data_IF_712671652905
#
_entry.id   IF_712671652905
#
_cell.length_a   1.000
_cell.length_b   1.000
_cell.length_c   1.000
_cell.angle_alpha   90.00
_cell.angle_beta   90.00
_cell.angle_gamma   90.00
#
_symmetry.space_group_name_H-M   'P 1'
#
loop_
_entity.id
_entity.type
_entity.pdbx_description
1 polymer ?
#
# COMPACT_ATOMS: atom_id res chain seq x y z
N UNK A 1 57.00 20.80 -32.88
CA UNK A 1 56.43 19.18 -32.67
C UNK A 1 55.50 19.50 -31.56
N UNK A 2 54.06 19.03 -31.00
CA UNK A 2 53.27 19.01 -30.09
C UNK A 2 53.01 20.04 -29.17
N UNK A 3 52.19 20.34 -28.97
CA UNK A 3 50.55 19.75 -29.27
C UNK A 3 49.91 19.13 -27.73
N UNK A 4 48.93 20.16 -27.07
CA UNK A 4 48.17 19.39 -25.84
C UNK A 4 48.32 19.00 -25.01
N UNK A 5 47.25 19.27 -24.22
CA UNK A 5 45.97 18.33 -23.99
C UNK A 5 46.37 18.37 -22.22
N UNK A 6 46.04 18.89 -21.11
CA UNK A 6 45.84 18.65 -19.80
C UNK A 6 44.25 17.43 -20.04
N UNK A 7 44.47 16.36 -19.26
CA UNK A 7 43.61 14.73 -19.79
C UNK A 7 42.77 15.25 -18.28
N UNK A 8 41.95 15.41 -17.87
CA UNK A 8 41.16 15.51 -16.93
C UNK A 8 40.40 13.65 -16.61
N UNK A 9 41.06 13.30 -15.87
CA UNK A 9 40.73 11.91 -15.27
C UNK A 9 40.12 11.75 -14.36
N UNK A 10 38.97 12.42 -13.65
CA UNK A 10 38.53 11.90 -12.44
C UNK A 10 37.44 10.36 -12.84
N UNK A 11 38.16 9.81 -12.41
CA UNK A 11 37.36 8.18 -12.55
C UNK A 11 36.54 8.18 -11.90
N UNK A 12 35.44 8.05 -12.17
CA UNK A 12 34.28 8.17 -11.06
C UNK A 12 33.82 6.33 -10.81
N UNK A 13 34.54 6.11 -10.52
CA UNK A 13 34.09 5.11 -9.37
C UNK A 13 32.63 4.52 -9.57
N UNK A 14 32.14 3.70 -9.99
CA UNK A 14 30.67 3.50 -10.27
C UNK A 14 30.47 2.10 -8.64
N UNK A 15 30.22 2.93 -7.50
CA UNK A 15 29.55 2.23 -6.61
C UNK A 15 28.52 1.54 -7.30
N UNK A 16 28.28 0.81 -7.35
CA UNK A 16 26.70 -0.15 -7.41
C UNK A 16 25.65 0.36 -5.90
N UNK A 17 25.15 1.53 -6.11
CA UNK A 17 24.25 1.79 -5.62
C UNK A 17 23.35 0.81 -4.98
N UNK A 18 22.82 0.42 -4.08
CA UNK A 18 22.32 -0.54 -3.11
C UNK A 18 21.26 0.18 -2.99
N UNK A 19 20.45 -0.24 -3.89
CA UNK A 19 18.66 0.34 -4.03
C UNK A 19 17.92 0.20 -3.11
N UNK A 20 17.80 0.85 -2.43
CA UNK A 20 16.90 0.88 -1.15
C UNK A 20 15.42 1.01 -1.86
N UNK A 21 15.24 -0.37 -1.86
CA UNK A 21 13.62 -0.37 -2.39
C UNK A 21 12.22 0.43 -1.45
N UNK A 22 12.46 1.41 -2.19
CA UNK A 22 11.49 2.62 -1.55
C UNK A 22 9.91 2.13 -2.05
N UNK A 23 9.31 2.35 -1.25
CA UNK A 23 7.44 1.43 -1.24
C UNK A 23 7.16 2.76 -2.47
N UNK A 24 6.06 2.52 -2.94
CA UNK A 24 5.17 3.28 -3.50
C UNK A 24 4.77 4.61 -2.57
N UNK A 25 3.82 4.05 -1.55
CA UNK A 25 3.07 5.07 -0.45
C UNK A 25 4.69 5.83 -0.22
N UNK A 26 5.51 5.51 0.44
CA UNK A 26 6.87 6.43 0.38
C UNK A 26 7.12 7.83 -0.77
N UNK A 27 7.37 7.70 -1.98
CA UNK A 27 7.02 7.92 -3.24
C UNK A 27 5.91 8.79 -3.31
N UNK A 28 4.97 8.33 -2.80
CA UNK A 28 3.65 9.63 -3.28
C UNK A 28 3.75 10.56 -2.34
N UNK A 29 3.93 10.33 -0.65
CA UNK A 29 4.06 11.04 0.30
C UNK A 29 4.95 12.14 -0.13
N UNK A 30 6.33 11.59 -0.63
CA UNK A 30 7.39 12.50 -1.32
C UNK A 30 6.71 13.64 -2.50
N UNK A 31 5.92 12.90 -3.23
CA UNK A 31 5.38 13.66 -4.46
C UNK A 31 4.62 15.00 -4.01
N UNK A 32 3.34 14.37 -3.14
CA UNK A 32 2.80 15.29 -2.28
C UNK A 32 2.92 16.24 -1.46
N UNK A 33 4.33 16.44 -0.94
CA UNK A 33 5.01 17.23 0.28
C UNK A 33 5.66 18.22 -0.57
N UNK A 34 6.12 18.16 -1.54
CA UNK A 34 6.91 19.03 -2.77
C UNK A 34 6.21 19.51 -3.88
N UNK A 35 4.93 19.03 -4.10
CA UNK A 35 3.74 19.68 -4.74
C UNK A 35 3.20 20.93 -3.87
N UNK A 36 2.91 20.56 -2.13
CA UNK A 36 2.70 21.76 -1.42
C UNK A 36 3.24 22.98 -1.19
N UNK A 37 4.87 22.44 -1.65
CA UNK A 37 5.62 23.75 -1.46
C UNK A 37 7.18 23.54 -0.68
N UNK A 38 7.05 22.20 -0.13
CA UNK A 38 7.85 21.74 0.26
C UNK A 38 9.24 21.73 -0.26
N UNK A 39 10.54 22.30 0.51
CA UNK A 39 11.74 22.63 -0.86
C UNK A 39 12.01 20.87 -0.63
N UNK A 40 12.54 20.47 -1.92
CA UNK A 40 13.65 19.04 -1.71
C UNK A 40 14.27 18.89 -0.65
N UNK A 41 14.93 19.81 -0.23
CA UNK A 41 16.23 19.57 0.14
C UNK A 41 15.86 19.23 2.01
N UNK A 42 14.34 19.43 2.44
CA UNK A 42 13.86 19.29 3.46
C UNK A 42 13.09 17.59 3.74
N UNK A 43 12.46 17.54 2.29
CA UNK A 43 11.92 16.38 2.38
C UNK A 43 13.35 15.24 2.22
N UNK A 44 14.27 15.55 1.65
CA UNK A 44 15.35 15.18 1.71
C UNK A 44 15.99 14.35 3.11
N UNK A 45 16.11 15.54 3.89
CA UNK A 45 16.25 15.75 5.22
C UNK A 45 15.19 15.01 6.02
N UNK A 46 14.50 14.78 5.70
CA UNK A 46 12.73 14.21 6.77
C UNK A 46 13.08 12.67 6.14
N UNK A 47 13.50 12.10 4.84
CA UNK A 47 13.04 11.01 4.74
C UNK A 47 14.99 10.42 4.76
N UNK A 48 15.79 11.03 5.13
CA UNK A 48 17.26 10.84 4.92
C UNK A 48 17.42 9.96 3.65
N UNK A 49 16.57 10.18 2.46
CA UNK A 49 17.12 10.00 1.10
C UNK A 49 18.20 10.74 0.51
N UNK A 50 19.20 9.96 -0.62
CA UNK A 50 20.24 10.95 -1.58
C UNK A 50 18.75 11.88 -2.29
N UNK A 51 19.36 13.02 -2.38
CA UNK A 51 18.85 14.16 -3.08
C UNK A 51 18.93 13.27 -4.28
N UNK A 52 19.47 12.63 -5.29
CA UNK A 52 19.19 11.85 -6.53
C UNK A 52 18.27 10.99 -6.45
N UNK A 53 17.61 10.36 -5.62
CA UNK A 53 17.00 9.89 -5.27
C UNK A 53 15.39 10.34 -5.69
N UNK A 54 15.30 11.41 -4.84
CA UNK A 54 13.78 12.33 -5.13
C UNK A 54 13.99 12.82 -5.99
N UNK A 55 15.09 13.16 -6.69
CA UNK A 55 15.23 14.29 -8.41
C UNK A 55 14.42 12.89 -8.96
N UNK A 56 15.46 11.19 -9.13
CA UNK A 56 14.35 10.49 -9.71
C UNK A 56 12.55 9.87 -9.67
N UNK A 57 12.30 10.41 -8.16
CA UNK A 57 10.41 10.61 -7.64
C UNK A 57 9.78 11.03 -7.96
N UNK A 58 10.80 12.42 -8.31
CA UNK A 58 9.71 13.67 -8.76
C UNK A 58 9.78 13.90 -10.27
N UNK A 59 10.80 13.44 -10.95
CA UNK A 59 10.63 13.06 -12.35
C UNK A 59 10.24 11.93 -13.19
N UNK A 60 9.76 11.07 -12.23
CA UNK A 60 8.90 9.52 -12.40
C UNK A 60 7.28 10.20 -11.71
N UNK A 61 7.06 11.31 -11.34
CA UNK A 61 6.14 11.30 -10.93
C UNK A 61 4.68 11.33 -11.22
N UNK A 62 4.39 11.47 -12.77
CA UNK A 62 3.46 10.54 -13.39
C UNK A 62 3.43 8.88 -13.53
N UNK A 63 4.32 8.59 -13.79
CA UNK A 63 4.06 7.73 -13.61
C UNK A 63 4.10 6.70 -12.35
N UNK A 64 4.32 7.18 -11.27
CA UNK A 64 4.01 6.99 -10.23
C UNK A 64 2.81 7.07 -9.87
N UNK A 65 2.05 7.88 -9.98
CA UNK A 65 0.51 8.42 -9.99
C UNK A 65 -0.32 7.67 -10.70
N UNK A 66 -0.32 7.63 -12.07
CA UNK A 66 -0.88 6.51 -12.96
C UNK A 66 -1.15 4.95 -12.21
N UNK A 67 0.56 4.57 -11.57
CA UNK A 67 0.38 2.97 -11.48
C UNK A 67 0.05 3.02 -9.88
N UNK A 68 -0.38 4.08 -9.31
CA UNK A 68 -1.70 4.36 -7.85
C UNK A 68 -2.68 4.11 -8.44
N UNK A 69 -2.86 4.75 -9.49
CA UNK A 69 -4.56 5.14 -9.43
C UNK A 69 -5.03 3.86 -10.63
N UNK A 70 -4.23 3.11 -10.85
CA UNK A 70 -4.63 1.69 -11.63
C UNK A 70 -4.39 0.72 -10.55
N UNK A 71 -3.86 1.05 -9.37
CA UNK A 71 -3.90 -0.20 -8.52
C UNK A 71 -5.23 -0.31 -7.55
N UNK A 72 -5.59 1.48 -7.38
CA UNK A 72 -6.74 1.64 -5.91
C UNK A 72 -7.68 0.59 -6.20
N UNK A 73 -8.29 0.98 -8.27
CA UNK A 73 -9.80 0.15 -8.04
C UNK A 73 -9.48 -1.55 -7.99
N UNK A 74 -8.33 -1.53 -8.66
CA UNK A 74 -7.96 -3.42 -8.09
C UNK A 74 -7.94 -3.93 -6.35
N UNK A 75 -7.13 -3.36 -6.12
CA UNK A 75 -6.92 -3.39 -4.48
C UNK A 75 -8.64 -3.34 -3.70
N UNK A 76 -9.20 -2.32 -3.95
CA UNK A 76 -10.62 -2.45 -3.92
C UNK A 76 -11.74 -3.28 -4.32
N UNK A 77 -11.28 -4.14 -5.50
CA UNK A 77 -11.87 -5.30 -5.83
C UNK A 77 -11.67 -6.41 -5.29
N UNK A 78 -10.07 -6.37 -4.73
CA UNK A 78 -10.15 -7.63 -4.78
C UNK A 78 -10.20 -7.44 -2.99
N UNK A 79 -10.49 -6.68 -2.22
CA UNK A 79 -10.95 -6.49 -0.76
C UNK A 79 -12.27 -7.21 -0.30
N UNK A 80 -13.26 -6.38 -1.90
CA UNK A 80 -14.54 -6.22 -1.95
C UNK A 80 -15.01 -7.98 -2.21
N UNK A 81 -14.19 -8.53 -2.79
CA UNK A 81 -14.26 -10.07 -3.04
C UNK A 81 -14.04 -11.00 -1.89
N UNK A 82 -13.02 -10.44 -1.00
CA UNK A 82 -12.52 -11.05 -0.17
C UNK A 82 -13.64 -10.77 1.45
N UNK A 83 -14.42 -9.61 0.98
CA UNK A 83 -15.35 -9.41 1.94
C UNK A 83 -16.33 -10.23 1.74
N UNK A 84 -16.72 -10.51 -0.08
CA UNK A 84 -17.68 -11.52 -0.02
C UNK A 84 -17.49 -12.64 -0.04
N UNK A 85 -16.36 -13.11 -0.14
CA UNK A 85 -16.42 -14.51 0.45
C UNK A 85 -16.06 -14.96 2.05
N UNK A 86 -16.41 -13.94 3.15
CA UNK A 86 -15.86 -14.19 4.06
C UNK A 86 -17.53 -13.80 4.69
N UNK A 87 -17.88 -12.92 4.14
CA UNK A 87 -19.97 -12.94 4.14
C UNK A 87 -20.27 -14.37 3.80
N UNK A 88 -19.81 -14.86 3.34
CA UNK A 88 -20.88 -16.36 2.90
C UNK A 88 -20.08 -17.64 3.63
N UNK A 89 -18.99 -17.64 4.20
CA UNK A 89 -18.98 -18.36 5.17
C UNK A 89 -18.93 -17.84 6.66
N UNK A 90 -19.56 -16.64 6.81
CA UNK A 90 -20.12 -16.55 8.00
C UNK A 90 -21.52 -16.63 7.77
N UNK A 91 -22.04 -16.42 6.68
CA UNK A 91 -23.50 -16.78 6.93
C UNK A 91 -24.12 -18.02 6.66
N UNK A 92 -23.28 -19.10 6.29
CA UNK A 92 -23.48 -20.47 6.31
C UNK A 92 -22.80 -20.68 7.60
N UNK A 93 -22.12 -20.50 8.62
CA UNK A 93 -21.71 -21.20 9.66
C UNK A 93 -23.09 -20.32 10.63
N UNK A 94 -23.71 -19.37 10.73
CA UNK A 94 -24.41 -18.58 11.33
C UNK A 94 -25.91 -19.41 11.18
N UNK A 95 -26.22 -19.68 9.83
CA UNK A 95 -27.45 -21.14 9.20
C UNK A 95 -27.52 -21.69 10.21
N UNK A 96 -26.54 -22.56 10.39
CA UNK A 96 -26.58 -23.71 11.21
C UNK A 96 -26.13 -23.46 12.52
N UNK A 97 -25.53 -22.50 12.73
CA UNK A 97 -26.06 -22.37 14.34
C UNK A 97 -27.53 -21.84 14.86
N UNK A 98 -28.07 -21.34 14.02
CA UNK A 98 -29.29 -21.12 14.25
C UNK A 98 -30.23 -22.41 14.01
N UNK A 99 -29.82 -23.22 12.81
CA UNK A 99 -30.50 -24.62 12.82
C UNK A 99 -30.60 -25.33 13.85
N UNK A 100 -29.40 -25.63 14.92
CA UNK A 100 -29.05 -26.26 15.80
C UNK A 100 -29.88 -25.44 16.92
N UNK A 101 -30.00 -24.26 17.38
CA UNK A 101 -30.58 -23.62 18.48
C UNK A 101 -32.46 -23.89 18.34
N UNK A 102 -32.57 -23.87 16.64
CA UNK A 102 -34.06 -24.45 16.25
C UNK A 102 -34.62 -25.88 16.90
N UNK A 103 -33.33 -26.44 16.72
CA UNK A 103 -33.54 -27.87 16.91
C UNK A 103 -33.69 -28.17 18.78
N UNK A 104 -32.44 -27.48 19.34
CA UNK A 104 -33.21 -27.69 20.61
C UNK A 104 -34.19 -26.64 21.55
N UNK A 105 -35.01 -26.20 20.28
CA UNK A 105 -36.20 -25.38 20.96
C UNK A 105 -35.59 -23.95 21.77
N UNK A 106 -34.64 -23.28 21.39
CA UNK A 106 -34.44 -22.47 22.47
C UNK A 106 -34.29 -21.24 21.53
N UNK A 107 -35.22 -19.94 22.18
CA UNK A 107 -35.62 -19.05 21.65
C UNK A 107 -34.42 -18.25 21.26
N UNK A 108 -34.26 -17.47 19.72
CA UNK A 108 -33.45 -16.43 19.25
C UNK A 108 -34.15 -15.59 19.09
N UNK A 109 -33.23 -14.60 19.75
CA UNK A 109 -33.76 -13.08 19.70
C UNK A 109 -32.77 -12.13 18.15
N UNK A 110 -33.14 -11.36 17.46
CA UNK A 110 -32.14 -10.65 16.66
C UNK A 110 -30.85 -10.08 17.39
N UNK A 111 -31.12 -9.59 18.31
CA UNK A 111 -29.81 -9.25 19.09
C UNK A 111 -28.68 -9.83 19.32
N UNK A 112 -28.97 -11.05 19.81
CA UNK A 112 -27.92 -12.22 19.93
C UNK A 112 -27.44 -12.98 18.28
N UNK A 113 -28.52 -13.06 17.09
CA UNK A 113 -28.42 -13.22 15.92
C UNK A 113 -27.19 -12.51 15.36
N UNK A 114 -27.47 -11.21 15.72
CA UNK A 114 -26.45 -10.08 15.13
C UNK A 114 -24.97 -10.29 15.82
N UNK A 115 -25.18 -10.39 17.11
CA UNK A 115 -24.12 -10.49 17.77
C UNK A 115 -22.90 -11.50 17.46
N UNK A 116 -23.90 -12.91 17.54
CA UNK A 116 -23.21 -14.01 17.21
C UNK A 116 -22.47 -14.29 15.37
N UNK A 117 -23.32 -13.13 14.49
CA UNK A 117 -22.61 -12.96 13.12
C UNK A 117 -21.43 -11.73 13.49
N UNK A 118 -21.41 -10.97 14.01
CA UNK A 118 -20.72 -10.09 14.47
C UNK A 118 -19.24 -11.01 14.72
N UNK A 119 -19.33 -11.24 15.69
CA UNK A 119 -18.39 -12.44 16.42
C UNK A 119 -17.86 -13.25 14.80
N UNK A 120 -18.96 -13.84 14.15
CA UNK A 120 -18.31 -15.00 13.52
C UNK A 120 -17.48 -14.23 12.14
N UNK A 121 -17.59 -12.88 12.01
CA UNK A 121 -17.19 -12.14 10.79
C UNK A 121 -15.81 -11.54 11.54
N UNK A 122 -15.30 -11.13 12.56
CA UNK A 122 -14.09 -10.86 12.86
C UNK A 122 -13.67 -12.09 13.21
N UNK A 123 -14.12 -12.92 13.36
CA UNK A 123 -13.06 -14.84 13.80
C UNK A 123 -12.56 -14.73 11.89
N UNK A 124 -13.09 -14.56 11.23
CA UNK A 124 -13.47 -15.16 10.01
C UNK A 124 -11.87 -14.17 8.94
N UNK A 125 -12.31 -12.73 9.02
CA UNK A 125 -11.24 -11.80 8.77
C UNK A 125 -10.02 -12.07 9.04
#
# INVERSE_FOLDING_TARGET
MSGSKHKSSNDVFGTAKKCQATTTETKVKIIERVERGEKEVDVTRSYNMNHSTIGIVLKNKDKIMEHVKSAVPMMSTIKLKKHGKVMKEMEKILSGWMQDKHQRQVPLNLMLIQEKGKTLYEDLK
#
